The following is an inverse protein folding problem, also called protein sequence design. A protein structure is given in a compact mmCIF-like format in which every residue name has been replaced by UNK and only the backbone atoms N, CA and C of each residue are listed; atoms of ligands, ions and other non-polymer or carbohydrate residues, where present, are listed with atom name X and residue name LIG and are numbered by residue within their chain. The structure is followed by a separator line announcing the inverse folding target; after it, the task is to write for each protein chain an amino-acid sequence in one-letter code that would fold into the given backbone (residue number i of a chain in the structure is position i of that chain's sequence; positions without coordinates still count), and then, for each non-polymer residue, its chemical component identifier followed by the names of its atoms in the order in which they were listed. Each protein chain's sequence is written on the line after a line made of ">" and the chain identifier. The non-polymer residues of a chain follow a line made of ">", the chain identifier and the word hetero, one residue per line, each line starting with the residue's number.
data_IF_523590402054
#
_entry.id   IF_523590402054
#
_cell.length_a   1.000
_cell.length_b   1.000
_cell.length_c   1.000
_cell.angle_alpha   90.00
_cell.angle_beta   90.00
_cell.angle_gamma   90.00
#
_symmetry.space_group_name_H-M   'P 1'
#
loop_
_entity.id
_entity.type
_entity.pdbx_description
1 polymer ?
#
# COMPACT_ATOMS: atom_id res chain seq x y z
N UNK A 1 21.51 3.64 1.26
CA UNK A 1 21.54 5.02 1.58
C UNK A 1 19.76 4.79 2.52
N UNK A 2 20.02 4.53 3.90
CA UNK A 2 19.37 4.81 4.82
C UNK A 2 18.60 5.80 4.59
N UNK A 3 16.80 6.37 4.99
CA UNK A 3 16.35 7.01 4.86
C UNK A 3 15.93 7.83 5.81
N UNK A 4 16.43 8.61 7.03
CA UNK A 4 15.79 9.29 8.38
C UNK A 4 14.81 10.01 8.32
N UNK A 5 14.07 10.63 7.25
CA UNK A 5 12.78 11.16 7.78
C UNK A 5 11.70 10.66 8.77
N UNK A 6 11.26 9.15 8.87
CA UNK A 6 11.08 9.36 10.10
C UNK A 6 11.44 8.51 11.66
N UNK A 7 13.23 8.61 11.16
CA UNK A 7 14.16 8.33 12.10
C UNK A 7 14.87 7.53 11.61
N UNK A 8 16.46 7.02 12.40
CA UNK A 8 17.65 6.62 11.43
C UNK A 8 16.81 5.23 11.06
N UNK A 9 17.43 4.67 9.88
CA UNK A 9 17.07 3.41 8.95
C UNK A 9 15.25 3.14 8.92
N UNK A 10 14.55 4.53 9.14
CA UNK A 10 13.52 4.33 8.87
C UNK A 10 12.72 3.81 7.40
N UNK A 11 13.71 4.70 6.42
CA UNK A 11 13.64 4.20 5.08
C UNK A 11 12.82 4.64 4.04
N UNK A 12 12.54 4.39 2.85
CA UNK A 12 12.10 5.04 2.19
C UNK A 12 11.70 4.64 0.96
N UNK A 13 10.84 4.77 -0.08
CA UNK A 13 10.44 4.00 -1.53
C UNK A 13 10.49 5.37 -2.05
N UNK A 14 10.91 5.23 -3.67
CA UNK A 14 10.16 6.75 -4.58
C UNK A 14 9.81 5.96 -6.07
N UNK A 15 9.34 7.05 -6.15
CA UNK A 15 8.63 6.23 -7.76
C UNK A 15 8.72 7.43 -8.80
N UNK A 16 9.41 6.79 -9.91
CA UNK A 16 10.29 8.14 -11.13
C UNK A 16 9.11 8.05 -12.11
N UNK A 17 8.69 8.31 -12.86
CA UNK A 17 7.94 8.21 -14.66
C UNK A 17 9.25 8.68 -15.64
N UNK A 18 8.99 8.01 -16.38
CA UNK A 18 9.81 8.14 -18.04
C UNK A 18 8.96 9.43 -18.72
N UNK A 19 9.31 10.21 -18.62
CA UNK A 19 8.85 11.56 -19.67
C UNK A 19 8.91 11.41 -21.29
N UNK A 20 10.17 9.95 -21.89
CA UNK A 20 10.35 10.00 -23.00
C UNK A 20 11.57 10.20 -23.54
N UNK A 21 12.35 11.25 -22.00
CA UNK A 21 13.83 11.71 -22.04
C UNK A 21 14.27 11.54 -21.20
N UNK A 22 14.05 11.54 -19.98
CA UNK A 22 14.50 11.42 -18.60
C UNK A 22 13.25 10.45 -17.93
N UNK A 23 14.54 10.10 -16.57
CA UNK A 23 13.14 9.72 -15.39
C UNK A 23 12.80 10.64 -14.37
N UNK A 24 12.08 10.86 -14.08
CA UNK A 24 12.02 12.01 -13.25
C UNK A 24 10.97 11.57 -11.75
N UNK A 25 11.81 11.71 -10.95
CA UNK A 25 11.22 11.57 -9.89
C UNK A 25 9.70 12.24 -9.16
N UNK A 26 8.44 11.35 -9.49
CA UNK A 26 7.27 11.90 -9.22
C UNK A 26 7.00 12.37 -7.58
N UNK A 27 7.73 10.79 -6.76
CA UNK A 27 6.88 11.15 -5.20
C UNK A 27 8.54 9.93 -4.42
N UNK A 28 8.35 10.79 -3.57
CA UNK A 28 8.75 9.95 -2.61
C UNK A 28 8.26 9.29 -1.18
N UNK A 29 8.23 8.12 -0.91
CA UNK A 29 6.93 7.44 0.06
C UNK A 29 7.94 6.77 1.27
N UNK A 30 7.00 7.25 2.04
CA UNK A 30 7.16 6.83 3.32
C UNK A 30 6.04 5.94 4.58
N UNK A 31 6.27 5.20 5.06
CA UNK A 31 5.34 4.80 5.70
C UNK A 31 4.47 5.82 7.17
N UNK A 32 3.21 6.45 7.09
CA UNK A 32 3.10 7.33 7.90
C UNK A 32 2.81 7.24 9.14
N UNK A 33 3.52 5.89 9.54
CA UNK A 33 4.04 5.42 10.93
C UNK A 33 5.11 5.20 11.06
N UNK A 34 6.07 5.22 10.40
CA UNK A 34 7.66 5.03 10.10
C UNK A 34 8.34 5.18 11.35
N UNK A 35 8.91 5.00 11.60
CA UNK A 35 9.69 4.78 12.63
C UNK A 35 11.05 4.23 12.69
N UNK A 36 12.27 4.56 13.68
CA UNK A 36 13.55 4.09 13.47
C UNK A 36 13.58 2.59 13.19
N UNK A 37 14.48 2.20 12.26
CA UNK A 37 14.74 0.73 11.93
C UNK A 37 13.82 -0.21 11.20
N UNK A 38 12.95 0.11 11.09
CA UNK A 38 11.70 -0.32 10.36
C UNK A 38 12.17 -1.14 8.61
N UNK A 39 13.12 -0.21 8.24
CA UNK A 39 13.52 -0.59 7.09
C UNK A 39 12.31 -0.73 5.90
N UNK A 40 11.55 0.33 5.86
CA UNK A 40 10.47 0.78 4.95
C UNK A 40 11.20 0.89 3.41
N UNK A 41 10.92 0.06 2.46
CA UNK A 41 11.41 0.02 0.92
C UNK A 41 12.57 -0.87 0.81
N UNK A 42 12.44 -1.87 1.77
CA UNK A 42 13.67 -2.64 1.71
C UNK A 42 12.81 -4.12 0.47
N UNK A 43 11.41 -4.19 -0.18
CA UNK A 43 10.65 -5.03 -1.00
C UNK A 43 10.21 -4.18 -1.79
N UNK A 44 9.85 -3.98 -2.66
CA UNK A 44 8.88 -3.08 -3.74
C UNK A 44 8.02 -3.70 -4.59
N UNK A 45 6.63 -3.61 -5.04
CA UNK A 45 6.30 -4.49 -6.12
C UNK A 45 5.12 -3.55 -6.49
N UNK A 46 5.36 -3.20 -7.88
CA UNK A 46 3.85 -2.49 -8.85
C UNK A 46 3.08 -2.67 -9.85
N UNK A 47 1.44 -2.78 -9.95
CA UNK A 47 0.51 -3.00 -10.57
C UNK A 47 -0.05 -2.27 -10.90
N UNK A 48 -0.62 -1.71 -11.87
CA UNK A 48 -1.24 -0.11 -12.06
C UNK A 48 -0.70 0.95 -11.33
N UNK A 49 -1.84 1.16 -10.51
CA UNK A 49 -1.81 2.68 -10.10
C UNK A 49 -1.49 1.80 -8.48
N UNK A 50 -1.17 0.97 -8.34
CA UNK A 50 -0.95 0.01 -6.89
C UNK A 50 0.58 -0.14 -6.66
N UNK A 51 1.16 0.28 -5.44
CA UNK A 51 2.59 0.13 -4.86
C UNK A 51 2.41 -0.87 -3.66
N UNK A 52 2.93 -1.79 -3.84
CA UNK A 52 3.23 -2.41 -2.02
C UNK A 52 4.84 -2.49 -1.42
N UNK A 53 5.13 -2.22 -0.44
CA UNK A 53 6.09 -1.64 -0.53
C UNK A 53 6.57 -2.30 1.38
N UNK A 54 7.24 -3.16 1.07
CA UNK A 54 7.49 -4.24 3.05
C UNK A 54 8.75 -3.08 3.70
N UNK A 55 8.16 -3.28 4.91
CA UNK A 55 9.42 -2.93 6.00
C UNK A 55 9.59 -4.03 7.06
N UNK A 56 10.39 -4.57 6.56
CA UNK A 56 10.46 -6.26 7.11
C UNK A 56 11.00 -6.15 8.84
N UNK A 57 11.34 -4.94 9.52
CA UNK A 57 11.80 -4.48 10.61
C UNK A 57 10.96 -3.69 11.44
N UNK A 58 9.45 -3.55 10.82
CA UNK A 58 8.43 -2.89 11.42
C UNK A 58 7.99 -3.56 12.80
N UNK A 59 8.18 -3.48 14.11
CA UNK A 59 7.85 -4.02 15.17
C UNK A 59 6.22 -4.02 15.87
N UNK A 60 5.24 -3.50 15.07
CA UNK A 60 3.83 -3.29 15.63
C UNK A 60 3.22 -4.26 16.23
N UNK A 61 3.83 -5.71 15.39
CA UNK A 61 3.39 -7.51 15.90
C UNK A 61 4.57 -7.92 16.76
N UNK A 62 5.34 -7.29 17.63
CA UNK A 62 6.09 -7.87 17.53
C UNK A 62 7.98 -7.21 17.27
N UNK A 63 8.93 -7.75 17.58
CA UNK A 63 10.57 -6.89 17.91
C UNK A 63 10.83 -7.81 16.07
N UNK A 64 11.23 -7.08 14.85
CA UNK A 64 10.76 -7.60 13.40
C UNK A 64 9.76 -8.80 13.35
N UNK A 65 8.42 -8.31 13.84
CA UNK A 65 7.53 -8.84 12.90
C UNK A 65 6.94 -8.36 11.47
N UNK A 66 7.56 -7.32 11.56
CA UNK A 66 7.26 -6.09 10.04
C UNK A 66 6.63 -6.36 9.22
N UNK A 67 6.02 -5.22 8.80
CA UNK A 67 4.79 -4.75 7.76
C UNK A 67 4.90 -5.15 6.08
N UNK A 68 4.07 -4.59 5.54
CA UNK A 68 3.70 -4.29 4.11
C UNK A 68 2.64 -3.22 4.03
N UNK A 69 3.29 -2.09 2.96
CA UNK A 69 1.97 -0.43 3.53
C UNK A 69 1.40 -0.60 1.76
N UNK A 70 -0.03 -0.48 1.34
CA UNK A 70 -0.08 -0.16 0.21
C UNK A 70 0.10 1.15 -0.38
N UNK A 71 0.26 1.81 -1.56
CA UNK A 71 0.36 3.15 -1.86
C UNK A 71 -0.69 2.87 -2.73
N UNK A 72 -1.85 4.21 -3.16
CA UNK A 72 -2.19 4.31 -4.50
C UNK A 72 -2.00 5.64 -5.02
N UNK A 73 -1.65 5.17 -6.34
CA UNK A 73 -1.63 6.48 -6.92
C UNK A 73 -3.03 7.04 -7.45
N UNK A 74 -3.60 7.96 -6.95
CA UNK A 74 -5.41 8.70 -7.17
C UNK A 74 -5.04 9.74 -8.46
N UNK A 75 -4.27 9.61 -9.47
CA UNK A 75 -3.94 10.40 -10.18
C UNK A 75 -3.20 12.01 -9.65
N UNK A 76 -2.96 12.39 -8.56
CA UNK A 76 -2.54 13.48 -8.94
C UNK A 76 -1.65 13.40 -7.26
N UNK A 77 -1.21 12.27 -6.28
CA UNK A 77 -0.06 12.08 -5.86
C UNK A 77 -0.78 10.04 -5.35
N UNK A 78 0.63 10.01 -4.76
CA UNK A 78 0.47 8.43 -4.46
C UNK A 78 0.07 8.64 -2.98
N UNK A 79 -0.89 7.73 -2.34
CA UNK A 79 -1.05 7.91 -1.00
C UNK A 79 -1.19 6.84 -0.57
N UNK A 80 -0.90 6.14 0.70
CA UNK A 80 -0.78 4.89 1.68
C UNK A 80 -2.35 4.74 2.03
N UNK A 81 -3.16 3.68 1.25
CA UNK A 81 -4.55 3.22 1.75
C UNK A 81 -4.23 1.92 2.84
N UNK A 82 -3.29 1.31 2.97
CA UNK A 82 -3.08 0.64 4.12
C UNK A 82 -2.11 -0.10 4.29
N UNK A 83 -2.27 -0.85 5.69
CA UNK A 83 -0.87 -1.12 5.99
C UNK A 83 -1.38 -2.60 6.29
N UNK A 84 -0.28 -3.49 6.06
CA UNK A 84 -0.54 -5.16 6.10
C UNK A 84 0.62 -5.82 6.98
N UNK A 85 -0.34 -6.49 8.24
CA UNK A 85 0.64 -7.65 8.72
C UNK A 85 0.45 -8.34 8.95
N UNK A 86 0.93 -9.90 9.36
CA UNK A 86 0.95 -10.97 9.31
C UNK A 86 -0.96 -11.39 10.42
N UNK A 87 -1.45 -12.04 10.41
CA UNK A 87 -2.75 -12.40 11.15
C UNK A 87 -2.09 -13.22 12.79
N UNK A 88 -0.83 -13.86 12.58
CA UNK A 88 0.21 -14.65 13.46
C UNK A 88 1.32 -14.25 13.77
N UNK A 89 1.30 -12.56 13.17
CA UNK A 89 2.86 -11.90 13.06
C UNK A 89 3.53 -12.20 15.15
N UNK A 90 4.49 -12.41 14.73
CA UNK A 90 5.18 -12.61 16.10
C UNK A 90 6.61 -12.08 15.68
N UNK A 91 7.33 -11.90 16.54
CA UNK A 91 8.99 -11.61 16.58
C UNK A 91 9.92 -12.58 15.69
N UNK A 92 10.69 -11.81 14.99
CA UNK A 92 11.19 -12.34 13.81
C UNK A 92 11.07 -12.85 12.97
N UNK A 93 9.62 -12.62 12.33
CA UNK A 93 9.08 -13.20 11.32
C UNK A 93 9.63 -12.62 9.76
N UNK A 94 9.84 -11.07 9.71
CA UNK A 94 10.03 -10.75 8.94
C UNK A 94 9.22 -10.54 7.72
N UNK A 95 7.82 -10.51 8.23
CA UNK A 95 6.87 -10.09 6.96
C UNK A 95 7.46 -8.75 6.19
N UNK A 96 7.13 -9.35 4.81
CA UNK A 96 7.11 -7.67 4.48
C UNK A 96 9.12 -7.66 4.05
N UNK A 97 9.52 -9.00 3.99
CA UNK A 97 10.72 -8.93 3.30
C UNK A 97 10.81 -9.66 1.78
N UNK A 98 9.69 -10.06 1.38
CA UNK A 98 9.14 -10.24 0.04
C UNK A 98 8.11 -9.44 -0.14
N UNK A 99 8.00 -8.98 -1.47
CA UNK A 99 6.07 -8.62 -1.61
C UNK A 99 5.86 -8.95 -3.31
N UNK A 100 4.57 -8.68 -3.98
CA UNK A 100 4.58 -9.11 -5.10
C UNK A 100 2.64 -8.72 -5.02
N UNK A 101 2.33 -7.57 -6.14
CA UNK A 101 1.15 -7.61 -6.20
C UNK A 101 0.79 -6.95 -7.63
N UNK A 102 -0.57 -7.92 -7.96
CA UNK A 102 -1.26 -8.42 -9.28
C UNK A 102 -2.66 -7.59 -8.98
N UNK A 103 -3.31 -6.79 -9.55
CA UNK A 103 -4.08 -6.46 -9.77
C UNK A 103 -4.71 -6.28 -8.46
N UNK A 104 -6.08 -7.11 -7.78
CA UNK A 104 -6.44 -6.68 -6.45
C UNK A 104 -5.76 -7.92 -5.18
N UNK A 105 -4.97 -8.74 -5.77
CA UNK A 105 -4.03 -9.46 -4.52
C UNK A 105 -2.44 -9.53 -4.41
N UNK A 106 -2.41 -9.32 -3.25
CA UNK A 106 -0.95 -8.96 -2.78
C UNK A 106 -0.67 -10.77 -2.02
N UNK A 107 1.14 -10.91 -2.01
CA UNK A 107 1.31 -11.88 -1.92
C UNK A 107 2.45 -11.44 -1.02
N UNK A 108 2.48 -11.77 0.55
CA UNK A 108 3.84 -11.05 0.94
C UNK A 108 4.20 -12.22 1.94
N UNK A 109 5.94 -12.49 1.91
CA UNK A 109 6.40 -13.53 2.58
C UNK A 109 6.97 -13.02 3.70
N UNK A 110 6.85 -13.63 4.79
CA UNK A 110 7.54 -13.60 5.90
C UNK A 110 8.72 -15.17 5.92
N UNK A 111 10.15 -14.36 6.15
CA UNK A 111 10.61 -14.93 5.62
C UNK A 111 11.24 -16.60 7.20
N UNK A 112 11.57 -15.48 7.88
CA UNK A 112 11.35 -16.39 9.49
C UNK A 112 10.48 -16.95 10.17
N UNK A 113 9.24 -16.52 9.91
CA UNK A 113 8.41 -17.08 10.62
C UNK A 113 8.47 -18.74 11.08
N UNK A 114 8.20 -19.32 12.23
CA UNK A 114 8.59 -20.53 12.99
C UNK A 114 7.43 -21.33 12.91
N UNK A 115 6.12 -21.15 12.90
CA UNK A 115 5.02 -21.31 13.37
C UNK A 115 4.85 -23.07 12.48
N UNK A 116 5.84 -23.42 12.16
CA UNK A 116 5.59 -24.93 11.77
C UNK A 116 7.13 -25.17 11.56
N UNK A 117 7.99 -24.95 12.23
CA UNK A 117 9.61 -25.19 12.82
C UNK A 117 10.52 -24.04 12.47
N UNK A 118 11.43 -24.37 12.95
CA UNK A 118 12.98 -23.20 13.02
C UNK A 118 13.01 -22.16 11.65
N UNK A 119 12.76 -21.19 11.24
CA UNK A 119 12.14 -20.34 9.79
C UNK A 119 11.55 -21.40 8.58
N UNK A 120 10.91 -22.06 9.35
CA UNK A 120 9.80 -22.47 8.10
C UNK A 120 9.24 -21.50 6.72
N UNK A 121 9.49 -20.17 7.35
CA UNK A 121 8.74 -19.40 6.23
C UNK A 121 7.32 -19.53 6.57
N UNK A 122 6.27 -18.58 5.80
CA UNK A 122 4.87 -18.09 5.30
C UNK A 122 4.92 -17.41 4.30
N UNK A 123 4.33 -17.40 3.20
CA UNK A 123 3.67 -16.36 2.31
C UNK A 123 2.12 -16.43 2.91
N UNK A 124 1.67 -15.30 3.01
CA UNK A 124 0.24 -14.47 2.90
C UNK A 124 0.03 -13.86 1.71
N UNK A 125 -1.35 -14.30 1.64
CA UNK A 125 -2.18 -13.70 0.83
C UNK A 125 -3.64 -12.44 0.79
N UNK A 126 -3.58 -11.51 0.59
CA UNK A 126 -4.70 -10.19 0.79
C UNK A 126 -4.89 -9.95 -0.39
N UNK A 127 -6.43 -10.93 -0.69
CA UNK A 127 -7.54 -10.53 -1.24
C UNK A 127 -8.63 -10.12 -1.26
N UNK A 128 -9.79 -9.12 -1.82
CA UNK A 128 -9.21 -8.00 -2.38
C UNK A 128 -8.67 -6.83 -1.86
N UNK A 129 -7.39 -6.56 -1.78
CA UNK A 129 -6.62 -5.15 -1.29
C UNK A 129 -7.13 -3.98 -1.67
N UNK A 130 -7.82 -3.40 -0.60
CA UNK A 130 -8.56 -1.87 -1.12
C UNK A 130 -8.63 -1.38 -2.65
N UNK A 131 -9.57 -1.50 -3.43
CA UNK A 131 -9.70 -0.58 -5.08
C UNK A 131 -9.56 0.30 -5.27
N UNK A 132 -8.87 1.05 -6.24
CA UNK A 132 -8.69 2.28 -6.72
C UNK A 132 -9.67 2.61 -6.51
N UNK A 133 -9.51 3.95 -5.58
CA UNK A 133 -10.90 5.04 -5.77
C UNK A 133 -11.05 5.30 -7.32
N UNK A 134 -11.70 4.72 -8.14
CA UNK A 134 -12.39 5.84 -9.02
C UNK A 134 -13.21 6.51 -8.54
N UNK A 135 -12.63 7.52 -9.14
CA UNK A 135 -13.53 8.92 -8.85
C UNK A 135 -14.41 9.26 -10.02
N UNK A 136 -15.13 8.70 -9.21
CA UNK A 136 -16.58 8.88 -9.69
C UNK A 136 -16.88 10.62 -9.21
N UNK A 137 -16.54 10.56 -10.70
CA UNK A 137 -17.38 12.16 -11.09
C UNK A 137 -19.19 11.85 -11.22
N UNK A 138 -20.02 11.83 -10.28
CA UNK A 138 -21.24 12.32 -10.56
C UNK A 138 -21.41 13.45 -10.72
N UNK A 139 -21.08 13.83 -12.29
CA UNK A 139 -21.46 14.82 -12.99
C UNK A 139 -23.18 14.71 -13.35
N UNK A 140 -24.06 14.74 -11.82
CA UNK A 140 -25.36 15.44 -12.83
C UNK A 140 -25.75 16.75 -12.35
N UNK A 141 -25.32 17.15 -13.53
CA UNK A 141 -25.97 18.73 -13.75
C UNK A 141 -27.18 19.14 -13.69
N UNK A 142 -27.10 20.02 -13.06
CA UNK A 142 -28.00 21.17 -13.34
C UNK A 142 -30.19 21.10 -12.71
N UNK A 143 -29.84 21.50 -11.60
CA UNK A 143 -31.39 22.54 -11.22
C UNK A 143 -32.20 23.13 -12.18
N UNK A 144 -33.43 22.95 -12.14
CA UNK A 144 -33.91 24.19 -13.10
C UNK A 144 -35.66 24.09 -13.55
N UNK A 145 -35.87 25.10 -12.60
CA UNK A 145 -37.45 25.04 -12.09
C UNK A 145 -38.16 25.05 -13.39
N UNK A 146 -39.36 24.35 -13.47
CA UNK A 146 -41.50 24.80 -13.53
C UNK A 146 -42.27 24.01 -13.98
N UNK A 147 -43.05 23.62 -13.67
CA UNK A 147 -44.27 23.86 -13.82
C UNK A 147 -45.40 22.21 -13.80
N UNK A 148 -46.39 22.67 -12.35
CA UNK A 148 -47.47 21.66 -12.80
C UNK A 148 -47.74 21.49 -13.75
N UNK A 149 -48.66 20.33 -14.44
CA UNK A 149 -49.93 20.48 -14.93
C UNK A 149 -50.60 18.59 -14.13
N UNK A 150 -51.28 18.61 -14.10
CA UNK A 150 -52.52 17.86 -13.84
C UNK A 150 -53.51 17.58 -15.04
N UNK A 151 -53.55 16.28 -15.40
CA UNK A 151 -54.75 15.82 -16.45
C UNK A 151 -54.88 14.22 -15.91
N UNK A 152 -56.49 13.83 -15.57
CA UNK A 152 -57.13 12.87 -15.24
C UNK A 152 -57.00 11.68 -16.51
N UNK A 153 -57.77 10.40 -15.86
CA UNK A 153 -58.50 9.42 -16.36
C UNK A 153 -57.82 8.48 -16.48
N UNK A 154 -58.46 7.08 -16.24
CA UNK A 154 -59.51 6.19 -15.58
C UNK A 154 -58.96 6.05 -14.17
#
# INVERSE_FOLDING_TARGET
>A
MYDDDCGDQSGSAYVFEDNGTDWVQLAKLTASDGAAGDEFGYSVSLSGTMALIGAYQDNDCGDGSGSAYLFEDNGTAWVQVGKLTASDGAADDWFGLSVSVSGTTALIGAYRDSDLGTWSGSAYIFTPIPEPATMLLVATGALGLLGSLRRRRR
#
